data_IF_419169671567
#
_entry.id   IF_419169671567
#
_cell.length_a   1.000
_cell.length_b   1.000
_cell.length_c   1.000
_cell.angle_alpha   90.00
_cell.angle_beta   90.00
_cell.angle_gamma   90.00
#
_symmetry.space_group_name_H-M   'P 1'
#
loop_
_entity.id
_entity.type
_entity.pdbx_description
1 polymer ?
#
# COMPACT_ATOMS: atom_id res chain seq x y z
N UNK A 1 10.81 -23.23 27.27
CA UNK A 1 9.74 -23.29 26.68
C UNK A 1 9.17 -21.99 26.42
N UNK A 2 9.67 -20.82 25.90
CA UNK A 2 9.47 -19.42 26.45
C UNK A 2 7.95 -19.14 25.71
N UNK A 3 6.85 -18.47 26.87
CA UNK A 3 5.74 -18.33 26.63
C UNK A 3 5.80 -16.94 26.14
N UNK A 4 5.31 -17.09 25.03
CA UNK A 4 5.09 -15.43 24.38
C UNK A 4 4.00 -14.84 24.89
N UNK A 5 4.23 -13.47 24.93
CA UNK A 5 3.60 -12.52 25.84
C UNK A 5 2.59 -12.04 24.84
N UNK A 6 1.42 -11.48 26.09
CA UNK A 6 0.18 -11.28 25.60
C UNK A 6 -0.12 -10.02 24.48
N UNK A 7 1.38 -9.31 24.20
CA UNK A 7 1.58 -8.12 23.09
C UNK A 7 1.89 -8.81 22.06
N UNK A 8 2.91 -9.84 22.11
CA UNK A 8 3.03 -10.90 20.93
C UNK A 8 2.30 -11.58 20.29
N UNK A 9 0.87 -12.39 21.46
CA UNK A 9 -0.65 -12.83 20.51
C UNK A 9 -1.24 -11.97 20.04
N UNK A 10 -1.24 -10.69 20.50
CA UNK A 10 -1.75 -9.56 20.00
C UNK A 10 -1.85 -9.04 18.64
N UNK A 11 -0.43 -8.79 18.39
CA UNK A 11 0.65 -8.53 16.90
C UNK A 11 0.33 -9.48 15.94
N UNK A 12 1.06 -10.50 16.53
CA UNK A 12 0.13 -11.85 15.68
C UNK A 12 -1.42 -11.93 15.26
N UNK A 13 -2.14 -11.90 15.89
CA UNK A 13 -4.18 -11.80 15.56
C UNK A 13 -4.34 -10.26 14.86
N UNK A 14 -3.30 -9.35 14.89
CA UNK A 14 -3.53 -8.32 13.97
C UNK A 14 -2.90 -8.74 12.32
N UNK A 15 -1.78 -9.43 12.42
CA UNK A 15 -1.25 -10.10 11.47
C UNK A 15 -1.96 -11.03 11.01
N UNK A 16 -2.40 -12.18 11.41
CA UNK A 16 -3.46 -12.96 10.85
C UNK A 16 -4.51 -12.32 10.14
N UNK A 17 -5.08 -11.43 10.77
CA UNK A 17 -6.44 -10.48 10.16
C UNK A 17 -5.96 -9.75 9.14
N UNK A 18 -4.46 -9.41 9.05
CA UNK A 18 -4.25 -8.77 7.63
C UNK A 18 -4.10 -9.68 6.39
N UNK A 19 -3.40 -10.80 6.90
CA UNK A 19 -3.16 -11.63 6.19
C UNK A 19 -4.10 -12.72 5.56
N UNK A 20 -5.75 -12.11 5.45
CA UNK A 20 -6.42 -12.28 4.24
C UNK A 20 -6.52 -11.80 2.99
N UNK A 21 -6.39 -12.40 2.46
CA UNK A 21 -5.96 -12.28 0.96
C UNK A 21 -7.08 -11.18 0.59
N UNK A 22 -7.07 -10.03 0.51
CA UNK A 22 -7.81 -8.77 0.06
C UNK A 22 -7.89 -9.78 -1.32
N UNK A 23 -9.20 -9.76 -1.58
CA UNK A 23 -9.58 -10.34 -2.71
C UNK A 23 -9.58 -8.68 -3.92
N UNK A 24 -8.42 -8.92 -5.06
CA UNK A 24 -8.34 -7.87 -5.66
C UNK A 24 -10.01 -7.47 -6.39
N UNK A 25 -9.79 -6.37 -5.86
CA UNK A 25 -10.88 -5.57 -6.68
C UNK A 25 -11.49 -6.13 -7.60
N UNK A 26 -12.35 -6.18 -8.34
CA UNK A 26 -12.82 -6.74 -9.74
C UNK A 26 -12.29 -5.98 -10.37
N UNK A 27 -11.62 -5.72 -11.43
CA UNK A 27 -11.23 -4.31 -12.07
C UNK A 27 -12.36 -3.80 -12.88
N UNK A 28 -12.53 -2.98 -12.50
CA UNK A 28 -14.13 -1.82 -12.78
C UNK A 28 -13.96 -2.01 -14.00
N UNK A 29 -14.90 -2.87 -15.02
CA UNK A 29 -14.84 -2.98 -16.96
C UNK A 29 -14.74 -2.06 -17.23
N UNK A 30 -15.19 -0.59 -16.66
CA UNK A 30 -14.84 0.44 -17.26
C UNK A 30 -14.92 1.74 -16.31
N UNK A 31 -13.63 2.14 -15.54
CA UNK A 31 -13.57 2.98 -14.74
C UNK A 31 -14.17 4.73 -15.78
N UNK A 32 -14.62 5.07 -14.92
CA UNK A 32 -15.13 6.73 -15.36
C UNK A 32 -13.46 7.51 -15.71
N UNK A 33 -13.44 8.05 -16.98
CA UNK A 33 -12.60 8.74 -17.80
C UNK A 33 -12.20 9.87 -16.54
N UNK A 34 -11.18 9.95 -15.84
CA UNK A 34 -10.64 11.00 -14.83
C UNK A 34 -8.92 11.45 -15.59
N UNK A 35 -9.26 12.68 -15.79
CA UNK A 35 -7.70 13.27 -16.07
C UNK A 35 -6.71 13.36 -15.25
N UNK A 36 -5.65 13.18 -15.85
CA UNK A 36 -4.63 13.12 -14.59
C UNK A 36 -4.57 14.27 -14.16
N UNK A 37 -3.64 14.57 -12.53
CA UNK A 37 -3.58 15.54 -11.98
C UNK A 37 -2.33 16.27 -13.08
N UNK A 38 -2.93 17.84 -13.17
CA UNK A 38 -1.72 18.92 -13.91
C UNK A 38 -1.06 18.33 -12.75
N UNK A 39 0.98 18.56 -13.37
CA UNK A 39 2.14 18.25 -12.88
C UNK A 39 2.38 19.90 -12.03
N UNK A 40 3.06 19.86 -11.22
CA UNK A 40 3.04 21.29 -10.57
C UNK A 40 3.70 22.53 -11.20
N UNK A 41 4.58 22.56 -12.22
CA UNK A 41 5.14 23.23 -13.24
C UNK A 41 4.15 23.70 -14.51
N UNK A 42 2.91 22.93 -14.36
CA UNK A 42 1.69 23.61 -15.01
C UNK A 42 0.81 24.50 -14.42
N UNK A 43 0.81 25.64 -15.38
CA UNK A 43 -0.27 26.50 -14.68
C UNK A 43 -1.58 26.11 -14.39
N UNK A 44 -2.18 24.92 -14.51
CA UNK A 44 -3.23 24.43 -14.00
C UNK A 44 -3.24 23.22 -13.00
N UNK A 45 -2.15 23.34 -12.81
CA UNK A 45 -1.99 22.86 -11.23
C UNK A 45 -2.62 23.90 -9.81
N UNK A 46 -3.44 23.54 -8.90
CA UNK A 46 -3.75 24.00 -7.65
C UNK A 46 -2.96 23.19 -6.52
N UNK A 47 -2.51 24.03 -6.14
CA UNK A 47 -1.64 23.98 -4.62
C UNK A 47 -2.44 23.54 -3.96
N UNK A 48 -3.84 24.08 -3.43
CA UNK A 48 -4.88 24.07 -2.55
C UNK A 48 -5.45 22.80 -3.07
N UNK A 49 -5.69 21.88 -3.65
CA UNK A 49 -6.41 20.30 -3.89
C UNK A 49 -5.25 19.83 -4.18
N UNK A 50 -3.85 20.31 -4.24
CA UNK A 50 -2.90 19.54 -4.00
C UNK A 50 -2.48 18.63 -2.22
N UNK A 51 -2.69 20.14 -1.76
CA UNK A 51 -2.19 20.26 -0.28
C UNK A 51 -3.47 19.40 0.37
N UNK A 52 -4.94 19.45 -0.09
CA UNK A 52 -6.23 18.80 0.56
C UNK A 52 -6.29 17.05 0.04
N UNK A 53 -5.47 16.72 -1.12
CA UNK A 53 -5.15 15.66 -1.41
C UNK A 53 -3.86 14.69 -0.49
N UNK A 54 -3.15 15.48 0.01
CA UNK A 54 -1.76 15.05 0.77
C UNK A 54 -2.67 14.34 1.97
N UNK A 55 -3.88 15.11 2.52
CA UNK A 55 -4.32 14.48 3.74
C UNK A 55 -5.23 13.83 3.41
N UNK A 56 -5.89 13.56 2.65
CA UNK A 56 -6.75 12.70 2.40
C UNK A 56 -6.52 11.20 1.94
N UNK A 57 -4.91 11.09 1.15
CA UNK A 57 -4.47 9.87 1.37
C UNK A 57 -3.24 10.17 1.29
N UNK A 58 -1.97 9.37 2.12
CA UNK A 58 -1.02 9.49 1.90
C UNK A 58 0.04 8.16 2.17
N UNK A 59 1.24 7.67 2.00
CA UNK A 59 2.23 6.71 2.06
C UNK A 59 2.30 7.17 3.85
N UNK A 60 2.22 5.98 4.67
CA UNK A 60 2.58 5.44 6.31
C UNK A 60 3.78 4.57 6.39
N UNK A 61 4.45 4.03 5.46
CA UNK A 61 5.23 3.25 5.33
C UNK A 61 5.16 2.59 4.58
N UNK A 62 6.10 0.70 4.63
CA UNK A 62 6.14 -0.35 4.51
C UNK A 62 5.35 -1.38 5.58
N UNK A 63 4.72 -2.65 5.19
CA UNK A 63 4.34 -3.92 5.63
C UNK A 63 5.36 -4.36 5.86
N UNK A 64 5.32 -5.64 6.34
CA UNK A 64 6.37 -6.76 6.52
C UNK A 64 7.13 -7.58 5.41
N UNK A 65 6.24 -7.33 4.36
CA UNK A 65 6.26 -7.99 3.18
C UNK A 65 6.63 -7.24 1.68
N UNK A 66 7.26 -5.80 2.26
CA UNK A 66 7.55 -4.90 1.15
C UNK A 66 6.39 -3.91 0.59
N UNK A 67 5.29 -4.40 1.27
CA UNK A 67 4.43 -3.51 0.34
C UNK A 67 4.05 -1.88 0.67
N UNK A 68 4.35 -0.76 0.22
CA UNK A 68 3.64 0.45 0.38
C UNK A 68 1.92 0.41 1.13
N UNK A 69 1.97 0.32 2.37
CA UNK A 69 1.03 1.22 3.45
C UNK A 69 0.48 2.43 3.05
N UNK A 70 -0.82 2.50 2.20
CA UNK A 70 -1.71 4.06 2.30
C UNK A 70 -2.52 3.38 3.17
N UNK A 71 -2.57 5.16 3.96
CA UNK A 71 -3.85 5.78 4.85
C UNK A 71 -4.77 7.03 4.23
N UNK A 72 -5.51 6.24 4.22
CA UNK A 72 -7.25 7.18 3.67
C UNK A 72 -7.91 7.43 4.92
N UNK A 73 -7.60 9.10 4.87
CA UNK A 73 -8.41 9.48 5.84
C UNK A 73 -9.51 10.09 5.54
N UNK A 74 -10.68 9.59 5.94
CA UNK A 74 -12.44 9.71 5.71
C UNK A 74 -12.98 11.30 6.11
N UNK A 75 -12.03 11.31 6.97
CA UNK A 75 -12.48 12.62 8.21
C UNK A 75 -11.54 14.03 7.60
N UNK A 76 -10.74 13.65 6.28
CA UNK A 76 -9.85 15.08 5.62
C UNK A 76 -10.66 15.24 4.27
N UNK A 77 -12.01 14.24 3.88
CA UNK A 77 -12.36 15.12 3.20
C UNK A 77 -13.52 16.17 3.08
N UNK A 78 -13.36 16.99 1.99
CA UNK A 78 -13.68 18.50 2.74
C UNK A 78 -15.53 18.26 1.90
N UNK A 79 -16.22 19.00 2.46
CA UNK A 79 -17.65 19.34 2.04
C UNK A 79 -17.71 19.02 0.20
N UNK A 80 -18.44 18.21 -0.18
CA UNK A 80 -19.07 18.21 -1.46
C UNK A 80 -19.22 19.65 -1.76
N UNK A 81 -20.56 20.45 -1.62
CA UNK A 81 -20.78 21.79 -1.73
C UNK A 81 -19.58 22.69 -1.82
N UNK A 82 -18.67 22.63 -1.48
CA UNK A 82 -17.50 23.44 -1.29
C UNK A 82 -16.57 23.21 -1.89
N UNK A 83 -16.10 21.72 -2.13
CA UNK A 83 -15.16 21.34 -3.31
C UNK A 83 -15.61 20.26 -4.46
N UNK A 84 -15.37 20.89 -6.01
CA UNK A 84 -15.18 19.82 -6.34
C UNK A 84 -14.72 18.46 -7.09
N UNK A 85 -15.33 17.65 -6.50
CA UNK A 85 -14.37 16.67 -6.07
C UNK A 85 -14.23 15.61 -7.94
N UNK A 86 -14.79 16.37 -8.60
CA UNK A 86 -14.07 16.14 -10.64
C UNK A 86 -12.18 16.49 -10.70
N UNK A 87 -12.39 18.07 -10.09
CA UNK A 87 -11.00 18.75 -10.06
C UNK A 87 -9.96 17.69 -8.48
N UNK A 88 -10.52 17.79 -7.39
CA UNK A 88 -9.94 17.00 -6.65
C UNK A 88 -9.63 15.47 -6.54
N UNK A 89 -10.40 14.97 -7.31
CA UNK A 89 -10.02 13.25 -7.39
C UNK A 89 -8.78 12.77 -7.89
N UNK A 90 -8.64 13.51 -9.44
CA UNK A 90 -7.08 13.67 -9.93
C UNK A 90 -5.87 13.83 -8.81
N UNK A 91 -5.90 14.43 -7.99
CA UNK A 91 -4.82 14.89 -7.22
C UNK A 91 -4.52 13.76 -5.91
N UNK A 92 -6.14 13.10 -5.64
CA UNK A 92 -5.45 12.06 -4.97
C UNK A 92 -5.33 10.62 -5.08
N UNK A 93 -5.60 10.57 -6.66
CA UNK A 93 -5.46 9.37 -7.48
C UNK A 93 -4.12 9.35 -7.77
N UNK A 94 -2.96 10.40 -7.55
CA UNK A 94 -1.83 10.87 -8.37
C UNK A 94 -1.07 10.09 -7.33
N UNK A 95 -1.38 10.24 -5.99
CA UNK A 95 -0.54 9.14 -4.73
C UNK A 95 -0.62 7.87 -4.94
N UNK A 96 -1.67 6.91 -5.53
CA UNK A 96 -1.26 5.36 -5.68
C UNK A 96 -0.14 5.41 -6.35
N UNK A 97 0.47 3.71 -5.69
CA UNK A 97 1.14 3.34 -7.01
C UNK A 97 1.01 3.40 -8.55
N UNK A 98 1.64 3.36 -8.96
CA UNK A 98 1.41 3.15 -10.24
C UNK A 98 1.78 1.69 -10.70
N UNK A 99 1.02 1.21 -12.00
CA UNK A 99 1.01 -0.30 -12.16
C UNK A 99 2.80 -1.07 -12.00
N UNK A 100 4.11 -0.15 -12.25
CA UNK A 100 5.15 -0.61 -12.64
C UNK A 100 5.34 -0.66 -11.06
N UNK A 101 5.05 0.21 -10.40
CA UNK A 101 5.47 -0.65 -8.98
C UNK A 101 4.38 -1.60 -7.97
N UNK A 102 3.23 -1.30 -8.83
CA UNK A 102 2.20 -2.81 -8.14
C UNK A 102 3.37 -3.83 -8.79
N UNK A 103 3.54 -4.11 -9.88
CA UNK A 103 4.45 -4.92 -10.54
C UNK A 103 5.43 -5.89 -10.29
N UNK A 104 6.38 -4.61 -9.64
CA UNK A 104 7.46 -4.91 -9.05
C UNK A 104 7.02 -5.69 -7.31
N UNK A 105 6.39 -5.26 -6.97
CA UNK A 105 5.57 -5.63 -5.25
C UNK A 105 5.57 -7.19 -5.77
N UNK A 106 4.82 -7.42 -6.81
CA UNK A 106 4.28 -8.85 -6.98
C UNK A 106 5.37 -9.85 -7.17
N UNK A 107 6.70 -9.49 -7.65
CA UNK A 107 7.62 -10.24 -8.01
C UNK A 107 8.53 -10.80 -6.99
N UNK A 108 8.61 -9.84 -5.84
CA UNK A 108 9.29 -10.15 -4.70
C UNK A 108 8.45 -11.11 -3.46
N UNK A 109 7.30 -11.54 -3.80
CA UNK A 109 6.97 -12.50 -3.27
C UNK A 109 7.34 -14.02 -3.40
N UNK A 110 8.24 -14.01 -4.47
CA UNK A 110 8.48 -15.76 -4.84
C UNK A 110 10.04 -16.17 -4.19
N UNK A 111 10.66 -14.85 -3.29
CA UNK A 111 12.25 -15.36 -2.49
C UNK A 111 12.02 -15.63 -1.04
N UNK A 112 11.60 -16.52 -0.94
CA UNK A 112 11.32 -16.81 0.61
C UNK A 112 10.70 -18.62 1.00
N UNK A 113 11.06 -19.20 0.78
CA UNK A 113 10.78 -21.08 1.09
C UNK A 113 11.92 -21.87 0.43
N UNK A 114 13.05 -21.53 0.54
CA UNK A 114 13.68 -22.49 -0.04
C UNK A 114 14.68 -23.03 1.17
N UNK A 115 14.17 -23.57 2.24
CA UNK A 115 14.88 -24.61 3.47
C UNK A 115 15.84 -25.15 3.31
N UNK A 116 17.44 -24.89 2.45
CA UNK A 116 18.33 -25.92 2.51
C UNK A 116 18.95 -25.88 3.78
N UNK A 117 18.47 -26.61 4.76
CA UNK A 117 18.97 -27.50 5.54
C UNK A 117 19.42 -28.92 5.63
N UNK A 118 20.73 -28.49 4.46
CA UNK A 118 21.75 -29.95 4.34
C UNK A 118 22.99 -29.25 3.89
N UNK A 119 24.16 -29.30 4.62
CA UNK A 119 24.80 -30.34 4.85
C UNK A 119 25.81 -29.61 5.85
N UNK A 120 25.85 -30.20 7.42
CA UNK A 120 27.11 -29.92 8.35
C UNK A 120 26.89 -31.45 8.96
N UNK A 121 27.08 -32.58 8.66
CA UNK A 121 27.41 -33.98 9.17
C UNK A 121 28.18 -34.33 7.53
N UNK A 122 29.01 -34.76 7.58
CA UNK A 122 30.21 -35.41 7.41
C UNK A 122 31.62 -34.94 7.00
N UNK A 123 32.52 -34.73 8.36
CA UNK A 123 33.77 -34.82 8.05
C UNK A 123 34.76 -34.44 9.69
N UNK A 124 33.79 -35.50 10.64
CA UNK A 124 34.65 -35.95 11.62
C UNK A 124 34.50 -37.99 11.82
N UNK A 125 35.99 -38.49 11.63
CA UNK A 125 36.22 -39.86 12.08
C UNK A 125 36.60 -40.46 10.93
N UNK A 126 38.01 -41.09 11.19
CA UNK A 126 38.63 -41.72 9.71
C UNK A 126 40.16 -41.71 9.94
#
# INVERSE_FOLDING_TARGET
MTSMSPVDRTVERVAERLAVPIRRARAISNPPEVSPAPQPEHAAYDVKLAHMAARILYRSGIDSLGNPLLVLSAAAFPDANEVDYNQLLPYVLAILPGENEIDELDSHGEKGSGGERQSRLHAREG
#
